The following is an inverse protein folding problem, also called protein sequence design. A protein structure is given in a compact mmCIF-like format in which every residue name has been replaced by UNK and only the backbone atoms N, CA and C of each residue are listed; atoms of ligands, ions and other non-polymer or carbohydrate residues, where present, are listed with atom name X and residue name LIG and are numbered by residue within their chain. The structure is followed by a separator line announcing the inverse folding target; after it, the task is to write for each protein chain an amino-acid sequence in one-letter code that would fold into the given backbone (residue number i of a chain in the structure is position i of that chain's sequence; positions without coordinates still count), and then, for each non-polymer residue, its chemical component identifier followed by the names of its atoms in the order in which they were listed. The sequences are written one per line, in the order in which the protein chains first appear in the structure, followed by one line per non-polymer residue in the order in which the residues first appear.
data_IF_264073548438
#
_entry.id   IF_264073548438
#
_cell.length_a   1.000
_cell.length_b   1.000
_cell.length_c   1.000
_cell.angle_alpha   90.00
_cell.angle_beta   90.00
_cell.angle_gamma   90.00
#
_symmetry.space_group_name_H-M   'P 1'
#
loop_
_entity.id
_entity.type
_entity.pdbx_description
1 polymer ?
#
# COMPACT_ATOMS: atom_id res chain seq x y z
N UNK A 1 1.05 9.10 13.24
CA UNK A 1 1.65 7.62 13.27
C UNK A 1 0.39 6.30 14.04
N UNK A 2 0.92 5.34 13.91
CA UNK A 2 -0.64 4.38 14.08
C UNK A 2 -0.46 3.45 15.45
N UNK A 3 -1.04 2.75 15.76
CA UNK A 3 -0.74 1.90 16.56
C UNK A 3 -0.52 0.43 15.85
N UNK A 4 0.40 0.31 16.17
CA UNK A 4 1.35 -1.07 15.20
C UNK A 4 0.65 -2.51 15.68
N UNK A 5 0.37 -2.46 16.73
CA UNK A 5 -0.70 -3.44 17.33
C UNK A 5 -1.97 -3.51 17.09
N UNK A 6 -2.55 -2.32 16.46
CA UNK A 6 -4.03 -2.51 16.39
C UNK A 6 -4.40 -2.78 15.12
N UNK A 7 -5.46 -2.48 14.61
CA UNK A 7 -6.50 -3.38 13.75
C UNK A 7 -6.38 -2.55 12.47
N UNK A 8 -5.48 -0.94 12.40
CA UNK A 8 -5.10 0.03 10.99
C UNK A 8 -3.74 -0.61 10.61
N UNK A 9 -2.91 -1.33 11.43
CA UNK A 9 -1.66 -1.91 10.94
C UNK A 9 -2.08 -3.29 9.86
N UNK A 10 -3.03 -3.80 10.26
CA UNK A 10 -3.16 -4.97 9.62
C UNK A 10 -3.87 -4.31 8.28
N UNK A 11 -4.45 -3.63 7.81
CA UNK A 11 -4.98 -2.96 6.83
C UNK A 11 -4.07 -2.44 6.07
N UNK A 12 -2.93 -1.82 6.83
CA UNK A 12 -1.95 -1.32 5.77
C UNK A 12 -1.13 -2.90 5.26
N UNK A 13 -0.98 -3.65 6.57
CA UNK A 13 0.33 -4.32 6.08
C UNK A 13 -0.78 -5.26 4.85
N UNK A 14 -1.79 -5.60 4.72
CA UNK A 14 -2.72 -6.28 3.68
C UNK A 14 -2.62 -5.31 1.89
N UNK A 15 -2.76 -3.98 2.54
CA UNK A 15 -2.44 -3.29 1.29
C UNK A 15 -0.75 -3.15 0.67
N UNK A 16 0.15 -3.21 1.49
CA UNK A 16 1.21 -3.03 1.27
C UNK A 16 2.26 -4.86 0.98
N UNK A 17 1.52 -5.51 1.24
CA UNK A 17 1.73 -6.82 0.79
C UNK A 17 1.19 -7.59 -0.50
N UNK A 18 0.08 -6.95 -1.01
CA UNK A 18 -0.63 -6.65 -1.92
C UNK A 18 -0.41 -6.37 -3.32
N UNK A 19 0.25 -4.98 -3.01
CA UNK A 19 0.61 -4.34 -3.70
C UNK A 19 1.56 -4.94 -4.58
N UNK A 20 2.82 -5.52 -3.44
CA UNK A 20 4.33 -6.03 -3.73
C UNK A 20 4.01 -7.09 -4.74
N UNK A 21 2.73 -7.81 -4.60
CA UNK A 21 2.49 -9.19 -4.89
C UNK A 21 1.86 -9.36 -6.64
N UNK A 22 0.70 -8.29 -6.69
CA UNK A 22 -0.09 -8.40 -8.00
C UNK A 22 -0.05 -7.34 -8.48
N UNK A 23 0.62 -6.35 -8.75
CA UNK A 23 0.84 -5.26 -9.12
C UNK A 23 1.64 -5.86 -10.50
N UNK A 24 2.30 -6.41 -10.60
CA UNK A 24 3.02 -6.95 -11.95
C UNK A 24 2.02 -7.54 -12.88
N UNK A 25 1.21 -8.90 -11.99
CA UNK A 25 -0.24 -8.78 -12.99
C UNK A 25 -1.14 -8.45 -13.16
N UNK A 26 -1.36 -6.77 -12.54
CA UNK A 26 -2.33 -6.02 -12.68
C UNK A 26 -1.99 -5.20 -13.61
N UNK A 27 -1.03 -5.51 -15.04
CA UNK A 27 -0.28 -4.43 -15.84
C UNK A 27 0.72 -3.35 -15.29
N UNK A 28 1.27 -3.58 -14.36
CA UNK A 28 1.93 -2.63 -13.34
C UNK A 28 1.16 -1.08 -12.63
N UNK A 29 0.07 -1.04 -12.94
CA UNK A 29 -0.25 -0.36 -12.30
C UNK A 29 -1.83 -0.65 -11.62
N UNK A 30 -1.80 -0.83 -10.22
CA UNK A 30 -2.99 -1.06 -9.16
C UNK A 30 -3.33 -0.61 -8.13
N UNK A 31 -4.46 -0.19 -8.09
CA UNK A 31 -5.50 0.24 -6.99
C UNK A 31 -5.38 -0.91 -5.98
N UNK A 32 -5.52 -0.72 -5.04
CA UNK A 32 -6.42 -1.85 -4.08
C UNK A 32 -6.88 -1.43 -2.75
N UNK A 33 -7.66 -1.97 -2.00
CA UNK A 33 -8.41 -1.55 -0.48
C UNK A 33 -8.63 -2.52 0.25
N UNK A 34 -8.11 -2.64 1.22
CA UNK A 34 -7.83 -3.71 2.41
C UNK A 34 -9.52 -4.03 2.74
N UNK A 35 -9.85 -5.45 3.05
CA UNK A 35 -10.89 -5.86 2.80
C UNK A 35 -11.55 -5.86 4.15
N UNK A 36 -11.32 -4.91 4.81
CA UNK A 36 -12.06 -4.81 6.36
C UNK A 36 -13.44 -3.64 6.20
N UNK A 37 -14.21 -3.95 6.87
CA UNK A 37 -15.72 -3.24 6.72
C UNK A 37 -16.07 -2.07 7.55
N UNK A 38 -15.16 -1.87 8.43
CA UNK A 38 -15.20 -0.37 9.05
C UNK A 38 -13.75 0.30 8.48
N UNK A 39 -14.51 1.25 8.24
CA UNK A 39 -14.46 2.89 7.26
C UNK A 39 -13.14 3.22 7.83
N UNK A 40 -13.17 3.65 9.22
CA UNK A 40 -11.90 3.92 10.17
C UNK A 40 -10.21 3.34 10.40
N UNK A 41 -11.13 1.96 9.57
CA UNK A 41 -9.98 0.79 9.12
C UNK A 41 -9.67 0.14 7.88
N UNK A 42 -9.89 1.16 7.06
CA UNK A 42 -9.48 1.23 5.90
C UNK A 42 -8.26 1.71 5.67
N UNK A 43 -7.37 1.10 4.52
CA UNK A 43 -6.14 1.33 4.57
C UNK A 43 -6.58 1.51 2.29
N UNK A 44 -6.05 2.24 2.29
CA UNK A 44 -6.01 2.31 0.23
C UNK A 44 -4.38 2.33 -0.42
N UNK A 45 -4.36 1.63 -1.32
CA UNK A 45 -3.06 1.85 -1.92
C UNK A 45 -2.95 1.80 -3.66
N UNK A 46 -1.58 2.03 -3.96
CA UNK A 46 -1.76 2.17 -5.30
C UNK A 46 -0.21 2.05 -5.68
N UNK A 47 0.37 1.21 -6.45
CA UNK A 47 1.68 1.41 -6.62
C UNK A 47 1.57 0.89 -8.42
N UNK A 48 2.85 1.78 -8.82
CA UNK A 48 3.12 2.00 -10.29
C UNK A 48 3.99 0.91 -10.25
N UNK A 49 4.60 0.43 -11.33
CA UNK A 49 6.06 -0.13 -11.75
C UNK A 49 6.17 -0.70 -13.79
N UNK A 50 7.82 -0.59 -13.71
CA UNK A 50 8.20 -1.08 -14.95
C UNK A 50 8.73 -2.06 -15.07
N UNK A 51 8.82 -2.74 -14.29
CA UNK A 51 9.34 -4.25 -14.53
C UNK A 51 8.63 -5.04 -13.28
N UNK A 52 8.96 -6.49 -13.04
CA UNK A 52 8.38 -7.54 -11.86
C UNK A 52 9.05 -7.11 -10.70
N UNK A 53 9.51 -6.09 -10.37
CA UNK A 53 10.64 -6.20 -9.33
C UNK A 53 10.14 -5.19 -8.57
N UNK A 54 9.25 -5.55 -7.22
CA UNK A 54 8.84 -4.44 -6.47
C UNK A 54 9.12 -4.51 -5.26
N UNK A 55 9.58 -3.49 -5.00
CA UNK A 55 10.01 -3.02 -3.55
C UNK A 55 9.01 -2.74 -2.42
N UNK A 56 9.47 -4.06 -1.32
CA UNK A 56 8.34 -3.52 0.00
C UNK A 56 8.47 -1.88 0.55
N UNK A 57 7.58 -1.26 0.78
CA UNK A 57 8.08 0.22 1.51
C UNK A 57 8.35 -0.19 2.69
N UNK A 58 9.65 -0.25 3.03
CA UNK A 58 10.19 -0.39 4.55
C UNK A 58 10.46 1.42 4.99
N UNK A 59 10.66 2.49 4.43
CA UNK A 59 10.94 4.09 4.60
C UNK A 59 9.89 4.06 5.44
N UNK A 60 9.04 4.26 5.25
CA UNK A 60 7.87 4.80 5.60
C UNK A 60 6.95 3.84 7.26
N UNK A 61 7.97 3.21 7.32
CA UNK A 61 7.45 2.09 8.91
C UNK A 61 6.69 3.11 10.16
N UNK A 62 5.58 2.66 10.53
CA UNK A 62 4.88 3.19 11.68
C UNK A 62 4.31 4.19 11.23
N UNK A 63 3.84 4.90 9.78
CA UNK A 63 3.10 6.06 9.36
C UNK A 63 1.85 5.29 8.85
N UNK A 64 0.84 6.17 8.87
CA UNK A 64 -0.35 6.11 8.56
C UNK A 64 -0.83 6.44 7.34
N UNK A 65 -0.09 6.94 6.43
CA UNK A 65 0.01 7.21 5.02
C UNK A 65 1.95 7.47 4.69
N UNK A 66 1.83 7.24 3.22
CA UNK A 66 3.42 7.06 2.99
C UNK A 66 3.24 6.94 1.22
N UNK A 67 4.62 7.79 1.02
CA UNK A 67 4.56 7.71 -0.66
C UNK A 67 6.22 7.64 -0.80
N UNK A 68 6.40 6.74 -1.69
CA UNK A 68 8.02 6.79 -2.39
C UNK A 68 7.86 6.54 -3.82
N UNK A 69 9.02 6.92 -4.28
CA UNK A 69 9.61 7.08 -5.89
C UNK A 69 10.64 6.48 -5.63
N UNK A 70 10.86 5.00 -7.00
CA UNK A 70 11.91 4.55 -7.39
C UNK A 70 11.99 4.56 -8.86
N UNK A 71 13.47 4.32 -9.10
CA UNK A 71 13.58 4.89 -10.50
C UNK A 71 12.92 4.46 -11.86
N UNK A 72 12.16 2.77 -11.04
CA UNK A 72 11.19 2.24 -12.10
C UNK A 72 9.87 1.84 -11.31
N UNK A 73 9.42 2.41 -10.15
CA UNK A 73 7.94 2.20 -9.52
C UNK A 73 7.66 3.11 -8.55
N UNK A 74 6.45 3.48 -7.95
CA UNK A 74 6.03 4.18 -7.25
C UNK A 74 5.11 3.36 -6.51
N UNK A 75 4.75 3.74 -5.22
CA UNK A 75 3.71 3.33 -4.44
C UNK A 75 3.10 4.26 -3.38
N UNK A 76 2.03 4.36 -3.27
CA UNK A 76 1.43 4.75 -2.48
C UNK A 76 0.48 4.12 -1.42
N UNK A 77 0.26 4.45 -0.08
CA UNK A 77 -0.71 4.24 1.00
C UNK A 77 -1.55 5.18 1.65
N UNK A 78 -2.54 4.82 2.17
CA UNK A 78 -3.20 6.34 2.71
C UNK A 78 -4.44 5.75 3.94
N UNK A 79 -4.93 6.11 4.77
CA UNK A 79 -5.87 5.59 5.48
C UNK A 79 -7.74 6.63 4.97
N UNK A 80 -7.32 7.13 3.42
CA UNK A 80 -8.43 7.61 3.13
C UNK A 80 -7.84 7.10 1.58
N UNK A 81 -9.07 7.40 0.77
CA UNK A 81 -9.09 7.29 -0.83
C UNK A 81 -8.46 8.18 -1.44
N UNK A 82 -7.53 8.19 -2.61
CA UNK A 82 -6.86 8.79 -3.77
C UNK A 82 -7.29 8.32 -5.10
N UNK A 83 -6.53 9.42 -6.05
CA UNK A 83 -6.21 8.90 -7.11
C UNK A 83 -5.40 9.63 -7.87
#
# INVERSE_FOLDING_TARGET
MYDKNGPLADSLYYVLVTLKNETPNQGYDYYVTSPYHNDDLLAYGHATCSSNSIYLMTTCDGRIGGQVEFVRCSMRYEQYSFS
#
